data_IF_504040114211
#
_entry.id   IF_504040114211
#
_cell.length_a   1.000
_cell.length_b   1.000
_cell.length_c   1.000
_cell.angle_alpha   90.00
_cell.angle_beta   90.00
_cell.angle_gamma   90.00
#
_symmetry.space_group_name_H-M   'P 1'
#
loop_
_entity.id
_entity.type
_entity.pdbx_description
1 polymer ?
#
# COMPACT_ATOMS: atom_id res chain seq x y z
N UNK A 1 17.95 16.11 -3.95
CA UNK A 1 17.72 14.90 -3.65
C UNK A 1 18.52 13.93 -4.97
N UNK A 2 18.79 12.97 -4.72
CA UNK A 2 20.03 12.73 -5.61
C UNK A 2 19.34 12.42 -6.91
N UNK A 3 20.35 12.65 -8.22
CA UNK A 3 19.76 12.53 -9.57
C UNK A 3 19.01 11.69 -10.16
N UNK A 4 18.95 10.34 -9.52
CA UNK A 4 18.49 8.91 -10.09
C UNK A 4 17.10 9.13 -9.90
N UNK A 5 16.72 9.30 -8.44
CA UNK A 5 15.45 9.48 -7.76
C UNK A 5 14.31 10.50 -8.54
N UNK A 6 14.94 11.40 -8.74
CA UNK A 6 13.89 12.20 -9.29
C UNK A 6 13.39 12.06 -11.11
N UNK A 7 14.62 10.94 -11.43
CA UNK A 7 14.18 10.13 -13.27
C UNK A 7 13.15 9.46 -12.94
N UNK A 8 13.09 8.90 -12.04
CA UNK A 8 12.27 7.46 -11.54
C UNK A 8 10.76 7.69 -10.92
N UNK A 9 11.11 9.16 -10.32
CA UNK A 9 9.26 9.35 -10.03
C UNK A 9 8.32 10.02 -10.50
N UNK A 10 7.62 9.93 -11.03
CA UNK A 10 6.43 10.26 -11.51
C UNK A 10 5.99 11.62 -11.39
N UNK A 11 5.51 12.60 -11.55
CA UNK A 11 5.00 13.86 -11.28
C UNK A 11 3.70 13.76 -10.13
N UNK A 12 2.83 12.67 -9.95
CA UNK A 12 2.00 12.71 -8.77
C UNK A 12 2.17 12.43 -8.17
N UNK A 13 3.60 11.87 -7.74
CA UNK A 13 4.30 11.04 -6.76
C UNK A 13 5.20 12.42 -6.04
N UNK A 14 5.81 13.28 -6.85
CA UNK A 14 6.51 13.79 -6.33
C UNK A 14 5.82 15.40 -5.82
N UNK A 15 4.17 15.63 -5.55
CA UNK A 15 3.53 16.71 -4.95
C UNK A 15 3.90 15.64 -3.58
N UNK A 16 2.92 14.81 -3.26
CA UNK A 16 2.85 13.61 -1.92
C UNK A 16 4.39 13.89 -1.35
N UNK A 17 5.41 13.70 -2.29
CA UNK A 17 6.91 13.56 -1.63
C UNK A 17 6.82 14.67 -0.66
N UNK A 18 6.75 15.62 -1.72
CA UNK A 18 7.41 17.11 -1.13
C UNK A 18 5.92 17.81 -0.13
N UNK A 19 5.08 17.20 -0.23
CA UNK A 19 4.15 17.38 1.21
C UNK A 19 4.93 16.49 2.35
N UNK A 20 5.36 15.61 2.36
CA UNK A 20 5.60 14.66 3.13
C UNK A 20 7.01 15.35 3.49
N UNK A 21 7.73 16.13 2.70
CA UNK A 21 9.08 16.32 2.87
C UNK A 21 9.34 17.97 3.57
N UNK A 22 7.80 18.63 3.85
CA UNK A 22 8.25 20.26 4.13
C UNK A 22 6.97 20.04 5.46
N UNK A 23 5.92 19.52 5.46
CA UNK A 23 4.98 19.32 6.38
C UNK A 23 4.60 18.13 6.82
N UNK A 24 5.45 16.62 6.86
CA UNK A 24 5.51 15.71 7.43
C UNK A 24 3.85 14.67 6.73
N UNK A 25 4.69 13.42 7.79
CA UNK A 25 3.81 12.78 7.64
C UNK A 25 1.60 13.17 7.77
N UNK A 26 1.60 13.58 8.82
CA UNK A 26 0.12 14.14 9.07
C UNK A 26 -0.15 14.91 7.64
N UNK A 27 0.78 15.64 6.77
CA UNK A 27 0.27 16.37 6.24
C UNK A 27 0.20 15.44 4.96
N UNK A 28 0.96 14.43 4.65
CA UNK A 28 0.87 13.70 3.24
C UNK A 28 -0.46 12.98 3.75
N UNK A 29 -0.53 12.48 4.90
CA UNK A 29 -1.76 11.72 4.89
C UNK A 29 -3.20 12.30 4.86
N UNK A 30 -3.45 13.76 5.17
CA UNK A 30 -4.42 14.77 4.67
C UNK A 30 -4.55 14.90 3.28
N UNK A 31 -3.48 15.29 2.57
CA UNK A 31 -3.40 15.70 0.94
C UNK A 31 -3.95 13.85 0.09
N UNK A 32 -3.57 13.52 0.87
CA UNK A 32 -4.28 12.13 0.67
C UNK A 32 -5.76 11.50 0.62
N UNK A 33 -6.04 11.80 1.44
CA UNK A 33 -7.19 11.71 2.47
C UNK A 33 -8.32 10.80 2.24
N UNK A 34 -9.11 10.38 1.82
CA UNK A 34 -10.70 9.17 1.51
C UNK A 34 -9.11 8.31 0.88
N UNK A 35 -8.79 8.81 -0.35
CA UNK A 35 -7.85 7.50 -0.77
C UNK A 35 -6.98 6.24 -0.07
N UNK A 36 -6.33 7.03 1.31
CA UNK A 36 -6.11 5.98 2.54
C UNK A 36 -6.76 5.23 2.55
N UNK A 37 -8.16 6.16 2.75
CA UNK A 37 -9.06 4.54 3.84
C UNK A 37 -9.35 3.78 2.73
N UNK A 38 -9.89 4.12 1.47
CA UNK A 38 -9.80 2.84 0.78
C UNK A 38 -9.00 2.10 0.12
N UNK A 39 -7.37 2.63 0.32
CA UNK A 39 -6.20 1.85 0.06
C UNK A 39 -6.16 0.89 1.69
N UNK A 40 -6.14 1.11 2.94
CA UNK A 40 -5.91 0.49 3.60
C UNK A 40 -7.72 -0.81 3.33
N UNK A 41 -8.81 -0.48 3.38
CA UNK A 41 -9.65 -0.44 3.04
C UNK A 41 -9.39 -2.12 1.92
N UNK A 42 -8.86 -1.96 0.92
CA UNK A 42 -8.61 -2.82 -0.61
C UNK A 42 -7.73 -3.52 -0.04
N UNK A 43 -6.34 -3.12 0.85
CA UNK A 43 -5.42 -4.01 1.94
C UNK A 43 -5.85 -5.23 2.75
N UNK A 44 -7.37 -4.93 3.62
CA UNK A 44 -7.90 -5.83 3.94
C UNK A 44 -8.55 -6.70 3.16
N UNK A 45 -9.38 -6.05 2.16
CA UNK A 45 -10.39 -6.64 1.59
C UNK A 45 -9.31 -7.99 1.02
N UNK A 46 -8.30 -7.92 -0.11
CA UNK A 46 -7.14 -8.56 -0.34
C UNK A 46 -6.56 -9.69 0.57
N UNK A 47 -6.38 -9.02 1.62
CA UNK A 47 -5.72 -9.73 2.35
C UNK A 47 -6.39 -11.11 2.97
N UNK A 48 -8.07 -10.48 3.51
CA UNK A 48 -8.85 -11.50 4.07
C UNK A 48 -8.71 -12.68 2.72
N UNK A 49 -8.96 -12.27 1.29
CA UNK A 49 -9.21 -12.89 0.23
C UNK A 49 -8.87 -13.93 0.21
N UNK A 50 -7.48 -13.80 -0.10
CA UNK A 50 -6.04 -13.84 -0.28
C UNK A 50 -5.99 -15.33 0.95
N UNK A 51 -6.39 -15.06 2.75
CA UNK A 51 -6.29 -16.24 3.42
C UNK A 51 -6.88 -17.16 3.54
N UNK A 52 -8.18 -16.71 3.07
CA UNK A 52 -9.23 -17.38 2.55
C UNK A 52 -9.22 -18.46 1.12
N UNK A 53 -8.64 -17.87 0.36
CA UNK A 53 -7.88 -19.02 -1.03
C UNK A 53 -6.78 -19.72 -0.58
N UNK A 54 -6.04 -19.20 0.08
CA UNK A 54 -4.51 -19.77 0.47
C UNK A 54 -4.50 -20.41 1.74
N UNK A 55 -5.21 -20.89 2.79
CA UNK A 55 -5.52 -21.44 3.50
C UNK A 55 -6.51 -22.89 2.81
N UNK A 56 -7.25 -22.71 2.54
CA UNK A 56 -7.70 -24.23 1.80
C UNK A 56 -6.96 -25.04 1.23
N UNK A 57 -6.38 -24.07 0.13
CA UNK A 57 -5.25 -24.65 -1.06
C UNK A 57 -3.67 -25.12 -0.48
N UNK A 58 -3.37 -24.82 0.30
CA UNK A 58 -2.28 -25.24 0.98
C UNK A 58 -2.55 -26.42 1.79
N UNK A 59 -4.02 -26.51 2.76
CA UNK A 59 -4.60 -27.78 3.05
C UNK A 59 -4.89 -29.07 1.98
N UNK A 60 -5.67 -28.35 0.85
CA UNK A 60 -5.60 -29.43 -0.64
C UNK A 60 -4.10 -29.61 -0.86
N UNK A 61 -3.13 -29.20 -0.86
CA UNK A 61 -1.89 -30.03 -1.01
C UNK A 61 -1.02 -30.63 0.21
N UNK A 62 -1.64 -30.70 1.12
CA UNK A 62 -1.32 -31.08 2.23
C UNK A 62 0.18 -30.33 3.08
N UNK A 63 -0.15 -28.95 2.72
CA UNK A 63 1.56 -28.14 3.87
C UNK A 63 0.80 -28.24 4.82
N UNK A 64 -0.91 -27.72 5.12
CA UNK A 64 -0.96 -27.73 6.58
C UNK A 64 -2.53 -28.95 6.69
N UNK A 65 -2.09 -29.71 7.92
CA UNK A 65 -2.60 -30.89 8.42
C UNK A 65 -3.84 -30.04 9.94
N UNK A 66 -4.89 -30.01 9.44
CA UNK A 66 -6.18 -29.49 10.12
C UNK A 66 -6.64 -30.14 11.29
#
# INVERSE_FOLDING_TARGET
MGKFRDAITPNWIKKYLLIYREQGFKAMLKAAGWKIVLLIFMYYLIRDSILYILIPYLIAKGFLSL
#
